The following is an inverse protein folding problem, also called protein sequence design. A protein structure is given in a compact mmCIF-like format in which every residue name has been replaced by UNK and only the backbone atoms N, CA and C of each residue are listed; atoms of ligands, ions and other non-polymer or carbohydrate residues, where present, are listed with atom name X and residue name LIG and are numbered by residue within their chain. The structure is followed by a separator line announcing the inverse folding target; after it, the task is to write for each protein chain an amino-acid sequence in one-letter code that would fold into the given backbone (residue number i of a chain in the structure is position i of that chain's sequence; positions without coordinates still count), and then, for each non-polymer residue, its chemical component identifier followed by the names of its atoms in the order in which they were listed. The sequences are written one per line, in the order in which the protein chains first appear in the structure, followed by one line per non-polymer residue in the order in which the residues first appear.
data_IF_963284755541
#
_entry.id   IF_963284755541
#
_cell.length_a   1.000
_cell.length_b   1.000
_cell.length_c   1.000
_cell.angle_alpha   90.00
_cell.angle_beta   90.00
_cell.angle_gamma   90.00
#
_symmetry.space_group_name_H-M   'P 1'
#
loop_
_entity.id
_entity.type
_entity.pdbx_description
1 polymer ?
#
# COMPACT_ATOMS: atom_id res chain seq x y z
N UNK A 1 1.36 -13.35 15.97
CA UNK A 1 0.64 -13.64 14.55
C UNK A 1 -0.59 -13.78 14.72
N UNK A 2 -2.39 -13.96 13.99
CA UNK A 2 -3.08 -14.81 14.14
C UNK A 2 -3.19 -14.96 12.83
N UNK A 3 -3.45 -16.20 12.05
CA UNK A 3 -3.54 -17.01 11.10
C UNK A 3 -4.65 -17.63 11.24
N UNK A 4 -5.93 -17.10 10.11
CA UNK A 4 -6.95 -18.32 9.93
C UNK A 4 -7.38 -18.21 8.35
N UNK A 5 -7.93 -19.26 8.14
CA UNK A 5 -8.08 -20.08 7.16
C UNK A 5 -10.19 -19.80 6.71
N UNK A 6 -10.22 -19.07 5.23
CA UNK A 6 -12.00 -19.40 4.89
C UNK A 6 -12.09 -20.07 3.85
N UNK A 7 -12.59 -21.07 3.97
CA UNK A 7 -13.35 -22.01 3.24
C UNK A 7 -11.74 -23.47 2.79
N UNK A 8 -12.25 -24.30 2.34
CA UNK A 8 -11.52 -25.81 2.18
C UNK A 8 -10.59 -25.65 1.43
N UNK A 9 -9.28 -26.47 1.26
CA UNK A 9 -8.58 -26.74 0.57
C UNK A 9 -7.17 -26.21 1.04
N UNK A 10 -6.18 -25.98 -0.34
CA UNK A 10 -5.32 -25.19 -0.70
C UNK A 10 -5.67 -23.57 -0.98
N UNK A 11 -4.79 -22.66 0.29
CA UNK A 11 -5.07 -21.53 -0.24
C UNK A 11 -4.87 -20.84 -1.28
N UNK A 12 -5.28 -19.84 -2.25
CA UNK A 12 -5.40 -20.09 -3.63
C UNK A 12 -4.83 -18.11 -3.47
N UNK A 13 -4.89 -17.40 -1.90
CA UNK A 13 -5.75 -16.01 -2.21
C UNK A 13 -5.33 -15.94 -0.37
N UNK A 14 -4.18 -14.65 0.03
CA UNK A 14 -4.13 -14.18 1.15
C UNK A 14 -4.53 -12.73 1.42
N UNK A 15 -5.06 -12.81 2.29
CA UNK A 15 -5.30 -11.01 3.03
C UNK A 15 -4.36 -10.60 4.39
N UNK A 16 -3.66 -9.24 4.23
CA UNK A 16 -2.76 -9.79 5.61
C UNK A 16 -3.02 -7.87 5.94
N UNK A 17 -3.52 -7.91 7.37
CA UNK A 17 -3.74 -6.70 8.02
C UNK A 17 -2.92 -6.53 9.35
N UNK A 18 -2.78 -4.97 9.89
CA UNK A 18 -1.71 -4.96 10.73
C UNK A 18 -0.37 -5.13 11.20
N UNK A 19 0.35 -5.37 9.70
CA UNK A 19 1.60 -4.67 9.54
C UNK A 19 2.28 -3.64 10.54
N UNK A 20 1.61 -2.76 10.29
CA UNK A 20 1.74 -1.48 11.57
C UNK A 20 0.82 -1.85 12.13
N UNK A 21 1.32 -1.47 13.73
CA UNK A 21 0.16 -2.11 14.44
C UNK A 21 -0.82 -0.51 15.04
N UNK A 22 -0.24 0.58 14.70
CA UNK A 22 -1.27 1.84 14.58
C UNK A 22 -1.71 2.09 13.52
N UNK A 23 -2.41 1.40 12.20
CA UNK A 23 -2.72 1.29 10.92
C UNK A 23 -4.00 0.24 11.23
N UNK A 24 -5.48 0.66 12.23
CA UNK A 24 -6.21 -0.60 12.49
C UNK A 24 -7.07 -1.12 11.17
N UNK A 25 -7.61 0.09 10.23
CA UNK A 25 -8.15 -0.57 8.93
C UNK A 25 -7.58 -1.61 8.52
N UNK A 26 -6.67 -1.86 8.45
CA UNK A 26 -6.59 -3.37 7.79
C UNK A 26 -6.86 -4.60 8.97
N UNK A 27 -6.90 -4.58 10.09
CA UNK A 27 -6.75 -5.49 11.69
C UNK A 27 -8.78 -5.59 11.49
N UNK A 28 -9.35 -4.41 11.01
CA UNK A 28 -11.09 -4.29 11.42
C UNK A 28 -11.04 -5.30 10.09
N UNK A 29 -10.53 -4.89 8.89
CA UNK A 29 -10.91 -5.31 7.30
C UNK A 29 -10.96 -7.16 7.35
N UNK A 30 -9.78 -7.35 8.48
CA UNK A 30 -9.34 -8.99 8.36
C UNK A 30 -10.55 -9.43 9.20
N UNK A 31 -10.95 -8.94 10.35
CA UNK A 31 -11.99 -9.64 11.96
C UNK A 31 -13.03 -9.53 11.46
N UNK A 32 -13.70 -8.44 10.24
CA UNK A 32 -15.06 -8.38 9.65
C UNK A 32 -14.87 -9.28 9.16
N UNK A 33 -13.97 -10.05 8.18
CA UNK A 33 -13.96 -11.11 6.78
C UNK A 33 -14.00 -12.43 7.96
N UNK A 34 -13.52 -13.00 9.15
CA UNK A 34 -13.63 -13.68 9.92
C UNK A 34 -14.86 -13.86 10.56
N UNK A 35 -15.56 -12.79 10.89
CA UNK A 35 -16.58 -12.77 11.73
C UNK A 35 -17.84 -13.01 10.66
N UNK A 36 -17.47 -12.66 9.49
CA UNK A 36 -18.95 -12.87 8.51
C UNK A 36 -18.43 -14.35 7.75
N UNK A 37 -17.67 -14.93 7.44
CA UNK A 37 -17.56 -15.98 7.20
C UNK A 37 -18.07 -16.30 5.67
N UNK A 38 -17.65 -15.50 5.06
CA UNK A 38 -18.92 -15.53 3.12
C UNK A 38 -18.09 -16.94 2.55
N UNK A 39 -19.38 -17.21 2.00
CA UNK A 39 -19.06 -18.85 1.09
C UNK A 39 -17.80 -18.22 -0.01
N UNK A 40 -16.90 -19.42 0.01
CA UNK A 40 -15.80 -18.86 -0.79
C UNK A 40 -15.89 -19.94 -2.10
N UNK A 41 -15.25 -20.03 -3.32
CA UNK A 41 -14.82 -20.76 -4.10
C UNK A 41 -13.50 -21.51 -4.15
N UNK A 42 -12.82 -21.02 -2.83
CA UNK A 42 -11.63 -21.18 -2.82
C UNK A 42 -10.79 -21.08 -1.05
N UNK A 43 -10.07 -21.52 -0.86
CA UNK A 43 -9.21 -21.47 0.62
C UNK A 43 -8.77 -19.71 0.53
N UNK A 44 -8.84 -18.82 1.06
CA UNK A 44 -8.45 -17.68 1.60
C UNK A 44 -7.60 -17.80 2.94
N UNK A 45 -6.51 -17.68 3.02
CA UNK A 45 -5.62 -17.47 4.55
C UNK A 45 -5.86 -15.80 5.09
N UNK A 46 -6.01 -15.66 5.91
CA UNK A 46 -6.42 -13.81 6.74
C UNK A 46 -5.13 -14.36 7.54
N UNK A 47 -4.60 -13.00 7.93
CA UNK A 47 -3.52 -12.48 9.09
C UNK A 47 -3.95 -11.41 9.44
N UNK A 48 -3.95 -11.13 10.75
CA UNK A 48 -3.21 -10.11 11.66
C UNK A 48 -2.15 -10.41 12.27
N UNK A 49 -1.33 -9.51 11.16
CA UNK A 49 0.48 -9.85 11.53
C UNK A 49 0.67 -9.54 12.94
N UNK A 50 0.90 -7.91 13.03
CA UNK A 50 2.11 -7.76 14.03
C UNK A 50 0.91 -7.65 15.96
N UNK A 51 0.28 -8.57 15.62
CA UNK A 51 -0.26 -8.46 17.88
C UNK A 51 0.26 -7.54 18.60
N UNK A 52 1.45 -8.09 18.58
CA UNK A 52 2.26 -6.77 19.45
C UNK A 52 2.22 -5.28 19.58
N UNK A 53 2.48 -5.22 18.05
CA UNK A 53 2.42 -3.66 18.00
C UNK A 53 1.09 -3.30 18.36
N UNK A 54 0.33 -4.14 17.47
CA UNK A 54 -1.26 -3.84 17.81
C UNK A 54 -1.93 -3.32 18.98
N UNK A 55 -1.88 -4.65 20.09
CA UNK A 55 -2.24 -4.43 21.45
C UNK A 55 -1.65 -2.92 21.82
N UNK A 56 -0.41 -2.65 21.63
CA UNK A 56 0.28 -1.21 22.48
C UNK A 56 0.22 -0.08 21.37
N UNK A 57 -0.63 -0.27 20.50
CA UNK A 57 -1.15 0.94 19.62
C UNK A 57 0.26 1.89 18.93
N UNK A 58 1.30 0.95 18.43
CA UNK A 58 2.48 1.87 18.26
C UNK A 58 2.69 0.97 16.73
N UNK A 59 3.39 1.38 15.89
CA UNK A 59 3.67 1.37 14.71
C UNK A 59 4.31 0.04 14.15
N UNK A 60 5.51 -0.14 15.06
CA UNK A 60 6.44 -1.35 15.72
C UNK A 60 6.67 -1.67 16.74
N UNK A 61 7.48 -2.53 17.45
CA UNK A 61 8.21 -2.86 18.48
C UNK A 61 9.65 -2.82 18.85
N UNK A 62 10.10 -3.43 17.84
CA UNK A 62 11.68 -3.52 17.86
C UNK A 62 12.32 -3.09 16.45
N UNK A 63 11.86 -3.26 15.04
CA UNK A 63 11.94 -2.71 14.06
C UNK A 63 10.98 -2.99 12.82
N UNK A 64 10.88 -2.06 12.02
CA UNK A 64 9.52 -1.87 10.95
C UNK A 64 9.46 -3.37 10.31
N UNK A 65 8.26 -3.52 10.22
CA UNK A 65 8.10 -5.32 10.19
C UNK A 65 8.09 -4.96 8.38
N UNK A 66 7.64 -4.00 7.70
CA UNK A 66 7.83 -3.57 6.53
C UNK A 66 9.42 -2.95 5.75
N UNK A 67 10.28 -3.43 6.39
CA UNK A 67 11.41 -3.04 6.85
C UNK A 67 12.54 -4.01 6.52
N UNK A 68 11.84 -5.12 6.98
CA UNK A 68 12.38 -6.70 7.76
C UNK A 68 12.35 -7.47 6.73
N UNK A 69 11.45 -8.15 5.84
CA UNK A 69 10.97 -9.05 4.87
C UNK A 69 12.67 -9.49 4.26
N UNK A 70 12.59 -10.70 3.48
CA UNK A 70 11.78 -11.68 4.37
C UNK A 70 12.34 -12.33 5.69
N UNK A 71 12.99 -11.52 6.38
CA UNK A 71 13.28 -11.49 7.51
C UNK A 71 14.20 -13.27 8.44
N UNK A 72 14.46 -13.48 9.14
CA UNK A 72 14.66 -15.14 9.53
C UNK A 72 14.31 -15.00 10.97
N UNK A 73 14.29 -16.31 11.45
CA UNK A 73 13.78 -17.15 11.91
C UNK A 73 14.95 -17.11 13.18
N UNK A 74 15.95 -17.13 13.06
CA UNK A 74 16.75 -16.82 13.87
C UNK A 74 17.18 -15.74 14.48
N UNK A 75 16.53 -14.75 14.04
CA UNK A 75 16.89 -13.22 14.71
C UNK A 75 16.34 -12.89 16.06
N UNK A 76 17.17 -12.27 16.43
CA UNK A 76 17.15 -11.38 17.72
C UNK A 76 15.98 -10.52 18.09
N UNK A 77 15.18 -9.56 17.01
CA UNK A 77 14.27 -9.12 16.48
C UNK A 77 13.32 -9.56 16.27
N UNK A 78 11.78 -9.17 17.23
CA UNK A 78 11.19 -9.47 17.03
C UNK A 78 10.14 -9.73 15.57
N UNK A 79 10.13 -8.47 15.04
CA UNK A 79 9.86 -8.21 13.95
C UNK A 79 10.79 -9.13 12.78
N UNK A 80 11.72 -9.46 12.73
CA UNK A 80 12.34 -9.96 11.62
C UNK A 80 12.37 -11.63 11.85
N UNK A 81 11.69 -12.10 13.01
CA UNK A 81 11.15 -13.56 12.87
C UNK A 81 9.77 -13.75 12.52
N UNK A 82 9.59 -12.43 12.65
CA UNK A 82 7.69 -12.62 12.18
C UNK A 82 7.67 -12.26 10.70
N UNK A 83 9.10 -11.35 10.44
CA UNK A 83 9.04 -11.52 8.71
C UNK A 83 9.03 -12.95 8.42
N UNK A 84 9.67 -13.85 8.63
CA UNK A 84 10.10 -14.97 8.05
C UNK A 84 8.80 -15.82 8.11
N UNK A 85 7.93 -15.62 10.02
CA UNK A 85 6.70 -16.56 9.77
C UNK A 85 5.41 -16.32 8.92
N UNK A 86 5.62 -14.87 8.35
CA UNK A 86 4.39 -14.45 7.23
C UNK A 86 4.79 -14.62 5.95
N UNK A 87 5.92 -15.03 5.69
CA UNK A 87 6.45 -15.09 4.28
C UNK A 87 6.05 -17.09 4.22
N UNK A 88 6.41 -17.59 5.26
CA UNK A 88 6.37 -18.83 5.05
C UNK A 88 5.05 -19.31 5.07
N UNK A 89 4.08 -18.45 5.63
CA UNK A 89 2.77 -18.88 5.47
C UNK A 89 2.23 -18.27 4.23
N UNK A 90 2.17 -17.38 3.72
CA UNK A 90 2.17 -16.77 2.79
C UNK A 90 2.00 -17.62 1.06
N UNK A 91 3.08 -18.05 1.38
CA UNK A 91 4.26 -18.73 -0.11
C UNK A 91 3.87 -17.83 -1.36
N UNK A 92 3.69 -18.52 -2.56
CA UNK A 92 3.82 -17.62 -3.79
C UNK A 92 2.07 -17.18 -4.24
N UNK A 93 1.19 -17.30 -3.51
CA UNK A 93 -0.22 -16.88 -3.18
C UNK A 93 -0.41 -15.49 -3.56
N UNK A 94 -1.38 -15.01 -4.41
CA UNK A 94 -1.88 -13.36 -4.24
C UNK A 94 -1.84 -13.14 -3.27
N UNK A 95 -1.40 -12.06 -2.27
CA UNK A 95 -1.37 -11.72 -1.49
C UNK A 95 -1.87 -9.77 -1.85
N UNK A 96 -3.27 -9.35 -0.74
CA UNK A 96 -3.39 -7.82 -0.59
C UNK A 96 -2.76 -7.62 1.09
N UNK A 97 -2.09 -6.75 0.67
CA UNK A 97 -1.56 -6.29 2.11
C UNK A 97 -2.16 -4.58 2.39
N UNK A 98 -2.67 -4.72 3.27
CA UNK A 98 -3.26 -3.23 4.09
C UNK A 98 -2.57 -2.42 4.89
N UNK A 99 -2.54 -1.35 4.33
CA UNK A 99 -2.39 -0.10 5.15
C UNK A 99 -2.75 0.99 5.03
N UNK A 100 -2.67 2.40 6.08
CA UNK A 100 -2.88 3.62 6.07
C UNK A 100 -1.95 4.68 6.37
N UNK A 101 -2.61 5.63 5.41
CA UNK A 101 -1.35 6.46 5.45
C UNK A 101 -1.87 8.06 6.26
N UNK A 102 -0.60 8.83 6.80
CA UNK A 102 -0.54 10.05 6.97
C UNK A 102 -0.94 10.74 5.92
N UNK A 103 -0.70 10.62 5.08
CA UNK A 103 -0.71 11.48 3.54
C UNK A 103 -1.68 12.28 2.95
N UNK A 104 -2.99 11.44 3.01
CA UNK A 104 -4.47 11.54 2.09
C UNK A 104 -5.10 10.72 2.51
N UNK A 105 -6.34 11.14 2.43
CA UNK A 105 -7.43 9.62 2.17
C UNK A 105 -7.63 8.88 0.93
N UNK A 106 -7.01 9.30 -0.11
CA UNK A 106 -7.26 8.40 -1.22
C UNK A 106 -6.57 7.60 -0.86
N UNK A 107 -6.84 6.40 -1.84
CA UNK A 107 -6.69 5.02 -1.56
C UNK A 107 -5.63 4.79 -2.75
N UNK A 108 -4.79 3.81 -2.33
CA UNK A 108 -3.60 3.93 -3.24
C UNK A 108 -3.11 2.39 -3.32
N UNK A 109 -3.01 1.87 -4.38
CA UNK A 109 -2.34 0.37 -4.74
C UNK A 109 -0.69 0.81 -5.04
N UNK A 110 -0.21 -0.28 -4.37
CA UNK A 110 1.41 -0.56 -4.33
C UNK A 110 2.02 -1.43 -5.32
N UNK A 111 2.41 -1.30 -6.04
CA UNK A 111 2.90 -2.38 -6.95
C UNK A 111 4.40 -2.59 -7.12
N UNK A 112 5.10 -3.65 -7.21
CA UNK A 112 6.40 -3.79 -7.84
C UNK A 112 6.39 -3.69 -8.84
N UNK A 113 6.49 -4.31 -10.03
CA UNK A 113 6.02 -3.78 -11.36
C UNK A 113 4.50 -3.54 -11.66
N UNK A 114 4.46 -3.08 -12.91
CA UNK A 114 3.32 -2.81 -13.49
C UNK A 114 3.34 -3.82 -14.67
N UNK A 115 2.86 -5.63 -14.11
CA UNK A 115 2.64 -6.32 -15.02
C UNK A 115 0.79 -6.87 -15.54
N UNK A 116 0.93 -7.79 -15.96
CA UNK A 116 -0.47 -8.83 -16.04
C UNK A 116 -1.46 -8.79 -15.42
N UNK A 117 -0.76 -9.35 -13.67
CA UNK A 117 -1.51 -9.55 -12.00
C UNK A 117 -1.38 -8.48 -12.27
N UNK A 118 -1.05 -7.32 -11.57
CA UNK A 118 -1.04 -6.42 -11.40
C UNK A 118 -2.55 -5.10 -11.88
N UNK A 119 -2.20 -5.29 -13.01
CA UNK A 119 -3.45 -4.37 -14.49
C UNK A 119 -4.52 -5.67 -14.42
N UNK A 120 -4.64 -6.53 -13.99
CA UNK A 120 -6.10 -7.66 -13.70
C UNK A 120 -6.53 -7.26 -12.25
N UNK A 121 -5.78 -7.19 -11.11
CA UNK A 121 -6.30 -6.86 -10.06
C UNK A 121 -6.72 -5.65 -9.67
N UNK A 122 -5.75 -4.49 -10.07
CA UNK A 122 -5.98 -3.11 -9.92
C UNK A 122 -6.91 -2.20 -10.25
N UNK A 123 -7.27 -2.81 -11.62
CA UNK A 123 -8.71 -2.47 -12.29
C UNK A 123 -9.94 -3.03 -11.52
N UNK A 124 -10.07 -3.92 -10.75
CA UNK A 124 -11.28 -3.91 -9.70
C UNK A 124 -11.32 -3.75 -8.73
N UNK A 125 -9.88 -2.82 -7.99
CA UNK A 125 -9.91 -2.51 -7.05
C UNK A 125 -10.73 -1.34 -6.64
N UNK A 126 -11.06 -0.61 -5.73
CA UNK A 126 -11.53 1.10 -5.45
C UNK A 126 -10.88 1.59 -4.99
N UNK A 127 -9.39 2.02 -6.39
CA UNK A 127 -8.25 2.52 -5.86
C UNK A 127 -8.68 4.27 -6.35
N UNK A 128 -8.00 4.95 -5.89
CA UNK A 128 -8.13 6.20 -7.56
C UNK A 128 -7.01 6.33 -8.05
N UNK A 129 -5.75 5.57 -7.18
CA UNK A 129 -4.41 5.51 -8.54
C UNK A 129 -3.72 4.20 -8.10
N UNK A 130 -2.20 4.00 -9.00
CA UNK A 130 -1.11 2.80 -8.60
C UNK A 130 0.03 3.22 -8.90
N UNK A 131 0.47 2.66 -7.62
CA UNK A 131 1.89 3.44 -7.61
C UNK A 131 3.31 2.16 -7.87
N UNK A 132 3.97 2.00 -8.83
CA UNK A 132 5.31 1.17 -9.13
C UNK A 132 5.90 1.56 -8.31
N UNK A 133 6.17 1.04 -7.45
CA UNK A 133 7.83 1.36 -6.63
C UNK A 133 8.86 0.85 -6.75
N UNK A 134 8.96 0.15 -8.00
CA UNK A 134 10.27 -0.12 -8.66
C UNK A 134 11.60 -0.65 -7.86
N UNK A 135 10.82 -1.94 -7.65
CA UNK A 135 11.89 -2.58 -6.93
C UNK A 135 12.97 -2.48 -6.07
N UNK A 136 13.15 -1.28 -5.28
CA UNK A 136 13.89 -0.96 -4.51
C UNK A 136 14.38 -1.75 -3.84
N UNK A 137 14.90 -2.26 -3.48
CA UNK A 137 15.50 -3.02 -2.03
C UNK A 137 15.41 -2.13 -0.88
N UNK A 138 14.26 -3.21 0.15
CA UNK A 138 13.48 -2.42 1.14
C UNK A 138 13.08 -2.99 2.21
N UNK A 139 12.97 -4.37 1.93
CA UNK A 139 12.39 -4.98 2.98
C UNK A 139 11.20 -5.25 3.08
N UNK A 140 10.08 -4.97 1.95
CA UNK A 140 8.83 -4.75 1.78
C UNK A 140 8.59 -6.00 1.73
N UNK A 141 6.98 -6.65 2.49
CA UNK A 141 6.27 -7.97 1.81
C UNK A 141 6.23 -8.14 0.41
N UNK A 142 6.12 -6.84 -0.31
CA UNK A 142 5.89 -7.51 -1.72
C UNK A 142 7.54 -7.79 -2.45
N UNK A 143 8.64 -7.94 -1.85
CA UNK A 143 9.46 -8.53 -2.27
C UNK A 143 9.74 -10.33 -1.68
N UNK A 144 8.31 -10.66 -1.12
CA UNK A 144 8.78 -12.25 -0.75
C UNK A 144 7.40 -12.51 -0.94
N UNK A 145 6.13 -11.91 -1.04
CA UNK A 145 5.05 -12.61 -1.68
C UNK A 145 4.65 -11.77 -2.67
N UNK A 146 3.53 -12.14 -3.55
CA UNK A 146 3.18 -11.70 -5.16
C UNK A 146 1.98 -10.52 -4.48
N UNK A 147 2.70 -9.65 -3.39
CA UNK A 147 1.68 -9.00 -2.55
C UNK A 147 1.23 -7.77 -3.54
N UNK A 148 -0.15 -7.16 -3.29
CA UNK A 148 -0.43 -5.73 -3.37
C UNK A 148 -0.46 -5.29 -1.96
N UNK A 149 0.33 -4.11 -2.11
CA UNK A 149 0.11 -3.04 -0.97
C UNK A 149 -0.62 -1.90 -1.26
N UNK A 150 -2.11 -1.74 -0.16
CA UNK A 150 -3.01 -0.45 -0.82
C UNK A 150 -3.32 0.48 0.62
N UNK A 151 -3.14 1.59 0.47
CA UNK A 151 -2.86 2.39 1.29
C UNK A 151 -4.63 2.96 1.45
N UNK A 152 -5.32 2.14 2.56
CA UNK A 152 -6.54 2.39 2.61
C UNK A 152 -7.39 3.59 3.05
N UNK A 153 -6.47 4.99 2.84
CA UNK A 153 -6.11 6.31 3.50
C UNK A 153 -5.73 7.06 4.52
N UNK A 154 -6.61 7.71 5.23
CA UNK A 154 -6.38 8.44 6.34
C UNK A 154 -6.07 7.54 7.97
N UNK A 155 -4.69 7.25 8.09
CA UNK A 155 -4.99 6.65 9.24
C UNK A 155 -5.76 6.90 10.66
N UNK A 156 -6.14 5.86 10.95
CA UNK A 156 -6.82 5.92 12.51
C UNK A 156 -8.72 6.61 12.19
N UNK A 157 -9.00 6.76 10.66
CA UNK A 157 -10.85 7.26 10.26
C UNK A 157 -11.15 5.77 10.30
N UNK A 158 -12.40 6.31 10.51
CA UNK A 158 -13.55 4.94 10.18
C UNK A 158 -13.88 4.62 8.55
N UNK A 159 -13.45 6.03 7.84
CA UNK A 159 -13.54 5.98 6.25
C UNK A 159 -12.45 4.97 6.06
N UNK A 160 -11.18 5.09 6.25
CA UNK A 160 -10.24 4.31 6.63
C UNK A 160 -10.45 2.66 6.43
N UNK A 161 -11.05 1.82 7.22
CA UNK A 161 -11.85 0.71 7.72
C UNK A 161 -12.32 0.49 6.82
N UNK A 162 -14.02 1.48 6.16
CA UNK A 162 -14.69 0.77 5.34
C UNK A 162 -14.35 0.89 4.20
N UNK A 163 -13.27 1.70 3.70
CA UNK A 163 -12.39 1.37 2.46
C UNK A 163 -11.61 0.54 2.55
N UNK A 164 -10.76 -0.21 3.54
CA UNK A 164 -10.20 -1.25 3.52
C UNK A 164 -11.18 -2.68 3.41
N UNK A 165 -12.00 -2.35 4.12
CA UNK A 165 -13.34 -3.75 3.64
C UNK A 165 -13.71 -3.85 2.19
N UNK A 166 -14.25 -3.00 1.94
CA UNK A 166 -14.38 -2.48 0.24
C UNK A 166 -13.42 -3.04 -0.46
N UNK A 167 -12.14 -3.03 -0.18
CA UNK A 167 -10.77 -3.61 -0.60
C UNK A 167 -10.64 -4.42 -0.85
N UNK A 168 -10.65 -5.37 0.70
CA UNK A 168 -10.73 -7.09 0.53
C UNK A 168 -12.05 -8.16 -0.56
N UNK A 169 -13.24 -7.28 -0.13
CA UNK A 169 -13.85 -7.88 -0.90
C UNK A 169 -13.88 -8.05 -2.71
N UNK A 170 -13.33 -6.52 -3.45
CA UNK A 170 -12.83 -6.15 -4.61
C UNK A 170 -11.90 -7.28 -5.00
N UNK A 171 -10.80 -7.54 -4.01
CA UNK A 171 -9.87 -8.12 -3.91
C UNK A 171 -9.89 -9.36 -4.42
N UNK A 172 -10.41 -9.88 -3.53
CA UNK A 172 -11.48 -11.96 -3.36
C UNK A 172 -11.54 -11.91 -4.32
N UNK A 173 -12.62 -10.73 -4.53
CA UNK A 173 -13.50 -11.47 -6.17
C UNK A 173 -12.90 -11.46 -7.39
N UNK A 174 -11.52 -10.10 -7.83
CA UNK A 174 -10.51 -10.28 -8.64
C UNK A 174 -9.81 -11.69 -8.96
N UNK A 175 -9.26 -12.24 -7.58
CA UNK A 175 -8.61 -13.23 -7.40
C UNK A 175 -9.39 -14.82 -7.68
N UNK A 176 -10.70 -14.31 -7.73
CA UNK A 176 -11.62 -15.81 -7.57
C UNK A 176 -11.97 -16.62 -6.67
N UNK A 177 -11.70 -15.81 -5.34
CA UNK A 177 -12.15 -16.63 -4.02
C UNK A 177 -13.52 -16.33 -3.67
N UNK A 178 -14.46 -14.63 -3.88
CA UNK A 178 -15.43 -14.92 -3.64
C UNK A 178 -16.15 -14.63 -4.87
N UNK A 179 -17.81 -15.03 -4.66
CA UNK A 179 -18.24 -15.15 -6.32
C UNK A 179 -18.86 -13.71 -6.63
N UNK A 180 -18.62 -14.04 -7.98
CA UNK A 180 -19.70 -12.16 -8.42
C UNK A 180 -18.31 -10.99 -9.20
N UNK A 181 -18.70 -11.20 -10.11
CA UNK A 181 -17.78 -10.14 -11.04
C UNK A 181 -17.96 -8.80 -10.47
N UNK A 182 -17.13 -7.96 -9.75
CA UNK A 182 -17.11 -7.09 -9.59
C UNK A 182 -16.75 -5.83 -11.05
N UNK A 183 -17.64 -4.48 -11.52
CA UNK A 183 -17.45 -4.43 -12.53
C UNK A 183 -16.05 -3.39 -11.99
N UNK A 184 -15.25 -2.85 -13.22
CA UNK A 184 -13.69 -2.62 -13.00
C UNK A 184 -14.06 -0.87 -12.41
N UNK A 185 -12.88 -0.41 -11.87
CA UNK A 185 -12.83 0.87 -10.96
C UNK A 185 -13.11 2.21 -11.98
N UNK A 186 -13.61 1.76 -13.23
CA UNK A 186 -12.68 3.06 -14.08
C UNK A 186 -11.37 2.84 -14.37
N UNK A 187 -11.01 3.74 -15.28
CA UNK A 187 -9.57 3.91 -15.58
C UNK A 187 -8.88 4.86 -14.71
N UNK A 188 -7.51 4.25 -13.81
CA UNK A 188 -7.29 4.99 -12.79
C UNK A 188 -5.51 5.34 -13.70
N UNK A 189 -4.89 6.70 -12.89
CA UNK A 189 -3.66 7.03 -13.32
C UNK A 189 -2.39 5.85 -12.57
N UNK A 190 -1.35 5.71 -13.43
CA UNK A 190 -0.55 4.87 -13.05
C UNK A 190 1.11 6.03 -12.90
N UNK A 191 1.08 6.25 -11.36
CA UNK A 191 2.61 6.87 -11.28
C UNK A 191 4.15 5.98 -10.66
N UNK A 192 4.92 6.15 -11.27
CA UNK A 192 6.12 5.83 -10.32
C UNK A 192 6.98 6.49 -9.48
N UNK A 193 7.45 5.82 -8.70
CA UNK A 193 7.91 6.25 -7.30
C UNK A 193 9.71 6.46 -7.89
N UNK A 194 10.00 8.12 -7.36
CA UNK A 194 11.23 8.48 -7.75
C UNK A 194 11.75 8.81 -6.38
N UNK A 195 12.05 9.68 -6.10
CA UNK A 195 13.43 10.38 -5.22
C UNK A 195 12.76 10.45 -3.67
N UNK A 196 12.92 10.37 -2.41
CA UNK A 196 12.51 10.63 -1.37
C UNK A 196 12.36 12.09 -1.07
N UNK A 197 12.24 12.93 -0.97
CA UNK A 197 11.62 14.30 -0.33
C UNK A 197 12.07 14.32 1.01
N UNK A 198 13.57 14.12 1.72
CA UNK A 198 13.94 14.53 2.92
C UNK A 198 13.87 15.14 4.18
N UNK A 199 13.39 15.10 4.80
CA UNK A 199 13.47 16.02 6.22
C UNK A 199 14.92 16.42 6.95
N UNK A 200 15.03 17.90 6.98
CA UNK A 200 15.93 18.12 7.77
C UNK A 200 15.65 18.04 9.49
N UNK A 201 16.71 17.50 10.06
CA UNK A 201 15.67 18.11 11.34
C UNK A 201 15.60 19.23 11.91
N UNK A 202 14.14 19.38 12.61
CA UNK A 202 13.02 20.60 12.79
C UNK A 202 12.17 20.25 13.84
N UNK A 203 12.03 21.13 14.19
CA UNK A 203 10.80 21.62 15.26
C UNK A 203 9.18 21.24 15.01
N UNK A 204 9.23 21.57 13.91
CA UNK A 204 7.95 21.10 13.36
C UNK A 204 8.22 21.56 11.86
N UNK A 205 6.82 20.76 10.92
CA UNK A 205 7.24 20.20 9.69
C UNK A 205 5.92 21.26 9.10
N UNK A 206 5.50 21.07 8.11
CA UNK A 206 4.62 21.76 7.05
C UNK A 206 4.74 21.02 5.79
N UNK A 207 3.31 20.88 5.00
CA UNK A 207 3.62 20.44 3.81
C UNK A 207 1.93 21.49 3.29
N UNK A 208 2.54 22.07 1.68
CA UNK A 208 1.53 23.16 0.95
C UNK A 208 1.19 21.87 -0.21
N UNK A 209 1.43 21.06 -0.71
CA UNK A 209 1.26 20.04 -2.14
C UNK A 209 0.31 19.10 -1.24
N UNK A 210 -0.49 18.75 -2.62
CA UNK A 210 -1.93 17.20 -2.71
C UNK A 210 -1.19 16.43 -3.38
N UNK A 211 -1.18 15.17 -2.81
CA UNK A 211 -1.04 14.00 -3.56
C UNK A 211 -1.50 13.79 -4.52
N UNK A 212 -0.58 13.05 -5.54
CA UNK A 212 -1.11 12.91 -6.96
C UNK A 212 -1.35 14.58 -7.92
N UNK A 213 -1.11 15.37 -7.55
CA UNK A 213 -1.48 16.94 -7.83
C UNK A 213 -0.02 16.68 -8.66
N UNK A 214 -0.25 17.57 -9.97
CA UNK A 214 1.35 17.93 -10.18
C UNK A 214 1.82 19.35 -9.98
N UNK A 215 3.21 18.96 -9.47
CA UNK A 215 3.55 20.56 -8.81
C UNK A 215 4.60 20.85 -9.60
N UNK A 216 4.88 22.25 -10.10
CA UNK A 216 5.76 22.79 -11.20
C UNK A 216 7.01 23.67 -10.34
N UNK A 217 8.08 23.80 -11.11
CA UNK A 217 9.24 24.58 -10.48
C UNK A 217 9.36 25.34 -10.12
N UNK A 218 9.52 26.07 -8.62
CA UNK A 218 9.08 26.78 -7.83
C UNK A 218 7.84 27.18 -6.89
N UNK A 219 7.54 25.87 -7.10
CA UNK A 219 6.61 25.87 -5.82
C UNK A 219 6.46 25.14 -4.94
N UNK A 220 6.02 25.81 -3.81
CA UNK A 220 6.23 25.24 -2.36
C UNK A 220 5.95 23.88 -1.79
N UNK A 221 6.38 23.08 -2.03
CA UNK A 221 6.61 21.52 -1.33
C UNK A 221 6.18 21.26 0.31
N UNK A 222 6.98 21.96 0.93
CA UNK A 222 7.03 22.12 2.18
C UNK A 222 7.51 23.03 3.07
N UNK A 223 7.66 23.01 4.33
CA UNK A 223 8.90 23.77 5.02
C UNK A 223 9.14 22.66 6.77
N UNK A 224 10.67 23.04 6.92
CA UNK A 224 10.89 22.84 8.14
C UNK A 224 11.64 23.88 8.78
N UNK A 225 10.93 24.00 10.27
CA UNK A 225 11.33 25.40 11.06
C UNK A 225 11.00 26.87 10.29
N UNK A 226 10.24 26.47 9.19
CA UNK A 226 9.90 27.76 8.23
C UNK A 226 10.99 27.68 7.05
N UNK A 227 12.20 26.98 6.88
CA UNK A 227 12.92 26.95 5.83
C UNK A 227 12.06 26.26 4.55
N UNK A 228 11.78 27.16 3.92
CA UNK A 228 11.24 26.57 2.75
C UNK A 228 11.83 24.94 1.39
N UNK A 229 11.29 24.24 1.09
CA UNK A 229 11.69 22.82 -0.13
C UNK A 229 10.81 23.86 -1.04
N UNK A 230 11.57 23.81 -1.37
CA UNK A 230 10.59 24.01 -3.38
C UNK A 230 10.84 23.49 -4.18
N UNK A 231 10.10 23.17 -5.64
CA UNK A 231 10.45 22.11 -6.28
C UNK A 231 11.15 22.21 -7.01
N UNK A 232 12.22 22.11 -8.00
CA UNK A 232 13.54 22.39 -8.56
C UNK A 232 12.98 21.70 -10.14
N UNK A 233 11.75 20.61 -10.37
CA UNK A 233 11.68 20.41 -11.08
C UNK A 233 10.24 19.67 -10.67
N UNK A 234 9.33 19.69 -12.25
CA UNK A 234 7.94 18.48 -12.17
C UNK A 234 7.82 17.77 -11.56
N UNK A 235 6.73 17.73 -10.87
CA UNK A 235 6.81 15.88 -10.34
C UNK A 235 5.52 15.74 -9.54
N UNK A 236 4.75 14.76 -9.61
CA UNK A 236 3.63 14.25 -8.48
C UNK A 236 3.57 13.69 -6.98
N UNK A 237 3.70 14.61 -5.85
CA UNK A 237 3.97 14.31 -5.07
C UNK A 237 3.44 13.12 -4.30
N UNK A 238 4.50 11.71 -3.56
CA UNK A 238 3.61 10.58 -3.17
C UNK A 238 3.68 10.25 -2.11
N UNK A 239 2.79 10.26 -1.03
CA UNK A 239 3.22 9.99 0.04
C UNK A 239 3.49 10.85 1.40
N UNK A 240 2.75 12.49 0.39
CA UNK A 240 3.86 13.39 1.00
C UNK A 240 2.90 14.29 2.57
N UNK A 241 3.56 13.94 3.39
CA UNK A 241 3.05 14.25 4.89
C UNK A 241 3.83 15.28 5.72
N UNK A 242 3.58 15.91 6.69
CA UNK A 242 4.54 16.26 7.51
C UNK A 242 4.70 15.74 8.76
N UNK A 243 4.04 14.08 8.84
CA UNK A 243 3.72 13.43 10.40
C UNK A 243 3.86 11.91 10.09
N UNK A 244 3.80 11.57 8.90
CA UNK A 244 4.17 10.34 8.21
C UNK A 244 5.49 9.52 8.83
N UNK A 245 6.40 9.55 7.81
CA UNK A 245 7.72 9.35 7.73
C UNK A 245 8.71 10.32 8.89
N UNK A 246 9.44 9.34 9.36
CA UNK A 246 10.50 10.43 10.73
C UNK A 246 11.51 10.89 9.96
N UNK A 247 12.19 10.42 8.36
CA UNK A 247 13.06 11.08 8.15
C UNK A 247 12.94 11.84 6.63
N UNK A 248 11.66 11.83 6.23
CA UNK A 248 11.41 12.13 4.32
C UNK A 248 9.89 12.70 5.41
N UNK A 249 9.25 13.42 3.64
CA UNK A 249 8.14 13.95 3.93
C UNK A 249 7.53 13.05 2.90
N UNK A 250 7.85 12.67 2.07
CA UNK A 250 7.50 11.83 1.02
C UNK A 250 8.44 11.28 -0.32
N UNK A 251 7.85 11.20 -1.10
CA UNK A 251 8.32 10.71 -2.66
C UNK A 251 7.97 11.90 -3.87
N UNK A 252 8.99 11.79 -4.46
CA UNK A 252 8.99 12.54 -5.90
C UNK A 252 8.49 11.32 -7.06
N UNK A 253 7.31 11.56 -7.40
CA UNK A 253 6.61 10.56 -8.73
C UNK A 253 6.77 11.00 -9.98
N UNK A 254 6.54 9.88 -11.25
CA UNK A 254 6.20 10.58 -12.46
C UNK A 254 4.92 9.87 -12.82
N UNK A 255 4.33 10.45 -13.70
CA UNK A 255 3.23 9.70 -14.09
C UNK A 255 3.56 8.71 -15.23
N UNK A 256 3.32 7.46 -15.56
CA UNK A 256 3.86 6.80 -15.92
C UNK A 256 2.54 6.48 -17.32
N UNK A 257 1.43 6.35 -16.98
CA UNK A 257 0.38 6.34 -17.61
C UNK A 257 -1.09 5.60 -17.10
N UNK A 258 -1.96 4.79 -17.74
CA UNK A 258 -3.05 4.67 -16.39
C UNK A 258 -3.24 2.90 -17.03
N UNK A 259 -4.10 2.54 -16.08
CA UNK A 259 -4.70 1.23 -16.07
C UNK A 259 -5.94 1.79 -17.22
N UNK A 260 -6.84 1.03 -18.08
CA UNK A 260 -8.10 1.62 -18.28
C UNK A 260 -9.00 0.27 -17.51
N UNK A 261 -10.13 0.29 -17.66
CA UNK A 261 -10.95 -0.32 -17.20
C UNK A 261 -11.28 -1.99 -17.53
N UNK A 262 -10.39 -1.83 -18.77
CA UNK A 262 -10.03 -3.41 -19.68
C UNK A 262 -9.05 -4.28 -18.93
N UNK A 263 -8.65 -3.05 -17.95
CA UNK A 263 -7.32 -3.91 -16.88
C UNK A 263 -5.56 -3.79 -18.01
N UNK A 264 -6.11 -2.87 -18.54
CA UNK A 264 -4.73 -2.86 -19.54
C UNK A 264 -4.21 -1.87 -19.52
N UNK A 265 -1.94 -1.97 -19.34
CA UNK A 265 -1.72 -0.59 -18.96
C UNK A 265 -1.25 -0.01 -20.00
N UNK A 266 -1.90 1.42 -20.31
CA UNK A 266 -1.29 2.38 -21.53
C UNK A 266 -0.54 3.06 -20.81
N UNK A 267 0.77 2.76 -21.30
CA UNK A 267 1.42 4.36 -20.99
C UNK A 267 1.74 4.94 -21.65
N UNK A 268 2.04 6.62 -21.18
CA UNK A 268 1.82 7.70 -21.65
C UNK A 268 3.43 8.49 -21.39
N UNK A 269 3.98 8.29 -22.41
CA UNK A 269 5.22 8.83 -22.58
C UNK A 269 4.71 10.87 -22.96
N UNK A 270 5.03 11.46 -21.69
CA UNK A 270 4.79 13.14 -21.94
C UNK A 270 5.34 13.81 -22.84
N UNK A 271 7.00 13.03 -23.33
CA UNK A 271 7.54 13.87 -24.63
C UNK A 271 7.30 13.96 -25.87
N UNK A 272 5.50 13.53 -25.91
CA UNK A 272 4.97 13.91 -27.23
C UNK A 272 4.28 15.34 -26.83
N UNK A 273 3.80 16.00 -25.84
CA UNK A 273 2.91 17.23 -25.53
C UNK A 273 3.91 18.55 -25.73
N UNK A 274 5.06 18.60 -25.68
CA UNK A 274 5.42 20.09 -25.69
C UNK A 274 5.89 20.17 -27.29
N UNK A 275 4.99 20.57 -27.98
CA UNK A 275 5.02 20.46 -29.79
C UNK A 275 3.63 20.69 -29.79
N UNK A 276 3.49 21.65 -29.71
CA UNK A 276 2.45 22.91 -30.04
C UNK A 276 2.14 24.15 -30.09
#
# INVERSE_FOLDING_TARGET
MRVEQLGDGEPIAAVVGGIHGDEPCGVRAVERLIEERPTTEGAVVVIVANERAIERGVRYVEADLNRVFPGSAEADEYERRLAAEIADVLGDVPTLALHSTQSTDRRIAFVDAIGDRATRVCSRLPVEATVEADGKPGGHLSEVARAIEVECGRQGTDAAAEHATDIVRAFLGAVGVLPGERAPAGAMPVFRMGEAIRKRPASRYEVFVENMTRVEPGERVAAADGEEIVADRPFYPLLVSADGYLDKFGFRGEYAGRITESGEFVREDRRAVAGD
#
